data_IF_439419735696
#
_entry.id   IF_439419735696
#
_cell.length_a   1.000
_cell.length_b   1.000
_cell.length_c   1.000
_cell.angle_alpha   90.00
_cell.angle_beta   90.00
_cell.angle_gamma   90.00
#
_symmetry.space_group_name_H-M   'P 1'
#
loop_
_entity.id
_entity.type
_entity.pdbx_description
1 polymer ?
#
# COMPACT_ATOMS: atom_id res chain seq x y z
N UNK A 1 24.96 -14.48 23.08
CA UNK A 1 23.55 -13.39 22.34
C UNK A 1 22.06 -14.50 21.86
N UNK A 2 20.97 -14.33 22.44
CA UNK A 2 20.08 -14.97 21.87
C UNK A 2 19.18 -14.18 20.94
N UNK A 3 18.88 -14.97 19.69
CA UNK A 3 18.07 -13.77 18.59
C UNK A 3 16.53 -14.63 18.75
N UNK A 4 16.03 -13.45 19.80
CA UNK A 4 14.53 -14.00 19.08
C UNK A 4 13.45 -13.12 18.63
N UNK A 5 12.70 -14.12 17.49
CA UNK A 5 11.59 -13.29 17.05
C UNK A 5 10.38 -13.89 17.09
N UNK A 6 9.65 -12.98 16.92
CA UNK A 6 8.12 -13.45 16.94
C UNK A 6 7.21 -12.69 16.05
N UNK A 7 6.53 -13.86 15.25
CA UNK A 7 5.71 -13.30 14.16
C UNK A 7 4.13 -13.99 14.69
N UNK A 8 3.37 -12.95 14.92
CA UNK A 8 2.01 -12.64 15.10
C UNK A 8 0.79 -13.06 13.66
N UNK A 9 1.78 -13.13 12.81
CA UNK A 9 0.62 -13.46 11.41
C UNK A 9 -0.29 -14.45 11.42
N UNK A 10 -1.55 -14.11 11.02
CA UNK A 10 -2.02 -16.10 10.46
C UNK A 10 -1.80 -16.71 9.76
N UNK A 11 -0.75 -16.33 8.54
CA UNK A 11 0.54 -16.89 7.95
C UNK A 11 1.93 -16.66 8.67
N UNK A 12 2.63 -17.62 8.48
CA UNK A 12 3.86 -17.82 9.02
C UNK A 12 4.65 -17.49 8.06
N UNK A 13 5.82 -16.21 7.78
CA UNK A 13 6.50 -16.45 6.57
C UNK A 13 7.88 -15.59 7.45
N UNK A 14 7.81 -15.52 8.75
CA UNK A 14 9.43 -14.92 8.96
C UNK A 14 10.46 -15.80 8.73
N UNK A 15 11.58 -14.84 8.21
CA UNK A 15 12.88 -15.95 8.37
C UNK A 15 13.70 -15.03 8.59
N UNK A 16 14.89 -15.64 9.28
CA UNK A 16 16.15 -14.93 9.68
C UNK A 16 17.61 -15.87 8.63
N UNK A 17 17.90 -14.56 7.81
CA UNK A 17 19.07 -15.46 6.91
C UNK A 17 20.63 -14.46 7.99
N UNK A 18 21.22 -15.45 7.93
CA UNK A 18 22.70 -15.12 7.99
C UNK A 18 23.70 -15.25 6.82
N UNK A 19 23.70 -13.71 5.98
CA UNK A 19 24.57 -14.06 4.59
C UNK A 19 25.66 -13.22 4.24
N UNK A 20 26.74 -13.66 3.28
CA UNK A 20 27.49 -12.52 2.86
C UNK A 20 27.62 -11.17 2.61
N UNK A 21 26.69 -11.15 1.79
CA UNK A 21 25.91 -9.99 1.19
C UNK A 21 24.20 -9.98 0.93
N UNK A 22 23.21 -8.64 1.25
CA UNK A 22 22.10 -8.79 1.56
C UNK A 22 21.20 -9.69 0.08
N UNK A 23 21.75 -8.93 -1.08
CA UNK A 23 21.89 -9.79 -2.34
C UNK A 23 21.42 -11.31 -1.92
N UNK A 24 22.72 -12.17 -1.24
CA UNK A 24 21.83 -13.09 -1.19
C UNK A 24 20.84 -13.86 -0.66
N UNK A 25 19.66 -12.96 -0.15
CA UNK A 25 18.30 -13.13 0.18
C UNK A 25 17.55 -13.08 -0.63
N UNK A 26 17.11 -14.24 -1.54
CA UNK A 26 15.80 -13.78 -2.34
C UNK A 26 14.76 -12.98 -2.16
N UNK A 27 14.60 -12.44 -1.27
CA UNK A 27 13.53 -11.42 -1.19
C UNK A 27 13.73 -10.48 -0.77
N UNK A 28 15.37 -9.92 -0.93
CA UNK A 28 15.64 -8.66 -0.83
C UNK A 28 16.17 -8.28 -2.31
N UNK A 29 16.86 -9.54 -2.77
CA UNK A 29 17.02 -9.53 -4.64
C UNK A 29 16.15 -8.66 -5.48
N UNK A 30 14.78 -9.55 -5.47
CA UNK A 30 14.02 -8.81 -6.56
C UNK A 30 12.97 -7.70 -5.61
N UNK A 31 13.52 -7.00 -4.48
CA UNK A 31 12.93 -5.37 -4.48
C UNK A 31 13.23 -4.84 -5.47
N UNK A 32 12.17 -4.07 -5.76
CA UNK A 32 11.95 -3.19 -6.63
C UNK A 32 12.40 -1.57 -5.96
N UNK A 33 12.46 -0.11 -6.55
CA UNK A 33 12.63 0.72 -6.17
C UNK A 33 12.43 1.18 -4.90
N UNK A 34 12.53 1.76 -3.72
CA UNK A 34 12.26 1.95 -2.43
C UNK A 34 11.49 3.39 -2.63
N UNK A 35 10.56 3.32 -2.41
CA UNK A 35 9.29 4.32 -2.46
C UNK A 35 9.58 5.45 -2.00
N UNK A 36 10.99 5.76 -0.64
CA UNK A 36 11.19 6.93 -0.16
C UNK A 36 12.43 7.34 -0.90
N UNK A 37 13.29 6.68 -2.16
CA UNK A 37 14.31 7.04 -2.03
C UNK A 37 14.12 8.23 -3.23
N UNK A 38 15.34 9.10 -3.31
CA UNK A 38 15.30 10.34 -3.69
C UNK A 38 15.32 10.56 -5.18
N UNK A 39 16.12 9.20 -5.89
CA UNK A 39 15.69 9.08 -7.02
C UNK A 39 14.81 8.49 -7.77
N UNK A 40 13.73 8.52 -7.00
CA UNK A 40 12.14 7.70 -7.60
C UNK A 40 11.47 9.17 -7.81
N UNK A 41 11.51 9.53 -9.14
CA UNK A 41 10.65 10.80 -10.22
C UNK A 41 9.32 10.48 -9.82
N UNK A 42 8.41 11.39 -10.04
CA UNK A 42 7.25 10.87 -11.06
C UNK A 42 7.37 10.40 -12.35
N UNK A 43 8.17 10.71 -13.11
CA UNK A 43 8.83 10.01 -14.16
C UNK A 43 9.39 8.37 -14.74
N UNK A 44 9.94 8.08 -13.68
CA UNK A 44 10.69 7.14 -13.03
C UNK A 44 9.18 6.06 -12.18
N UNK A 45 8.46 6.99 -11.68
CA UNK A 45 7.44 5.65 -11.05
C UNK A 45 6.44 5.76 -12.27
N UNK A 46 6.17 6.39 -12.89
CA UNK A 46 5.39 6.53 -14.25
C UNK A 46 5.71 5.36 -15.04
N UNK A 47 7.44 5.73 -15.32
CA UNK A 47 7.97 3.90 -16.37
C UNK A 47 7.59 2.62 -15.26
N UNK A 48 7.86 2.89 -14.18
CA UNK A 48 7.54 1.63 -13.07
C UNK A 48 6.08 0.63 -13.44
N UNK A 49 5.30 2.13 -13.10
CA UNK A 49 4.09 1.50 -13.32
C UNK A 49 3.47 0.82 -14.89
N UNK A 50 3.89 1.73 -16.09
CA UNK A 50 3.63 1.41 -17.61
C UNK A 50 3.48 -0.04 -17.56
N UNK A 51 4.56 -0.98 -16.71
CA UNK A 51 4.78 -1.89 -16.93
C UNK A 51 3.76 -2.87 -16.71
N UNK A 52 3.16 -2.81 -15.55
CA UNK A 52 2.33 -3.25 -15.07
C UNK A 52 0.80 -3.10 -15.21
N UNK A 53 0.11 -4.53 -15.82
CA UNK A 53 -1.34 -4.52 -16.39
C UNK A 53 -2.33 -4.34 -15.45
N UNK A 54 -1.57 -4.91 -14.57
CA UNK A 54 -2.51 -4.88 -12.48
C UNK A 54 -3.32 -3.50 -12.38
N UNK A 55 -4.17 -3.99 -11.16
CA UNK A 55 -4.69 -2.61 -10.85
C UNK A 55 -3.71 -1.69 -9.83
N UNK A 56 -3.95 -0.49 -10.15
CA UNK A 56 -3.16 0.62 -9.22
C UNK A 56 -2.84 0.35 -7.81
N UNK A 57 -3.79 -0.30 -7.39
CA UNK A 57 -3.74 -0.73 -6.13
C UNK A 57 -2.43 -1.80 -5.94
N UNK A 58 -3.07 -2.77 -6.77
CA UNK A 58 -2.00 -3.76 -6.80
C UNK A 58 0.04 -3.92 -7.30
N UNK A 59 -0.35 -2.63 -8.49
CA UNK A 59 0.93 -2.60 -8.88
C UNK A 59 1.67 -1.65 -7.75
N UNK A 60 1.14 -0.89 -6.82
CA UNK A 60 1.75 0.07 -5.70
C UNK A 60 1.98 -1.03 -4.40
N UNK A 61 1.35 -1.74 -4.25
CA UNK A 61 1.92 -3.42 -3.55
C UNK A 61 2.44 -4.43 -3.81
N UNK A 62 2.86 -4.09 -5.01
CA UNK A 62 3.66 -5.11 -5.29
C UNK A 62 5.61 -4.72 -5.50
N UNK A 63 5.82 -5.95 -4.35
CA UNK A 63 7.44 -5.22 -3.58
C UNK A 63 8.71 -5.37 -4.92
N UNK A 64 8.09 -5.96 -6.12
CA UNK A 64 9.13 -6.08 -6.92
C UNK A 64 8.87 -5.01 -8.25
N UNK A 65 7.77 -3.93 -8.19
CA UNK A 65 7.41 -3.04 -8.70
C UNK A 65 8.02 -1.37 -7.81
N UNK A 66 8.01 -1.34 -6.70
CA UNK A 66 8.04 -0.58 -5.76
C UNK A 66 8.16 -0.93 -4.29
N UNK A 67 9.42 -0.93 -3.60
CA UNK A 67 9.70 -1.52 -2.18
C UNK A 67 9.07 -0.89 -1.26
N UNK A 68 8.34 -1.41 -0.12
CA UNK A 68 8.21 -0.15 0.74
C UNK A 68 6.77 -0.16 0.60
N UNK A 69 5.59 -0.10 0.01
CA UNK A 69 4.06 -0.28 0.03
C UNK A 69 3.91 -1.40 0.08
N UNK A 70 3.33 -1.03 1.04
CA UNK A 70 2.16 -2.39 2.26
C UNK A 70 0.76 -2.22 1.49
N UNK A 71 -0.36 -3.17 1.93
CA UNK A 71 -1.34 -3.12 1.97
C UNK A 71 -2.10 -1.55 2.68
N UNK A 72 -1.73 -1.52 4.00
CA UNK A 72 -2.44 -0.38 4.26
C UNK A 72 -2.00 1.23 3.37
N UNK A 73 -0.55 1.00 3.30
CA UNK A 73 0.24 2.23 2.58
C UNK A 73 -0.63 2.99 1.19
N UNK A 74 -0.88 1.19 0.35
CA UNK A 74 -1.78 1.30 -0.87
C UNK A 74 -3.24 1.76 -0.72
N UNK A 75 -4.06 1.46 0.21
CA UNK A 75 -5.02 2.40 0.62
C UNK A 75 -4.96 4.23 1.01
N UNK A 76 -4.15 3.88 2.14
CA UNK A 76 -3.89 5.64 2.56
C UNK A 76 -3.80 6.53 0.60
N UNK A 77 -2.63 5.92 0.60
CA UNK A 77 -2.03 6.63 -0.73
C UNK A 77 -2.84 7.42 -1.58
N UNK A 78 -3.42 5.91 -2.12
CA UNK A 78 -4.57 6.17 -3.03
C UNK A 78 -5.45 7.13 -2.68
N UNK A 79 -6.05 7.24 -1.68
CA UNK A 79 -7.21 8.03 -1.23
C UNK A 79 -7.18 9.30 -0.88
N UNK A 80 -5.52 9.68 -1.15
CA UNK A 80 -5.01 10.77 -0.55
C UNK A 80 -4.63 11.57 -2.03
N UNK A 81 -4.26 10.72 -3.43
CA UNK A 81 -4.36 10.29 -4.29
C UNK A 81 -5.63 10.96 -5.24
N UNK A 82 -6.82 10.36 -4.66
CA UNK A 82 -8.04 10.48 -4.96
C UNK A 82 -7.99 9.64 -6.37
N UNK A 83 -7.22 8.64 -6.15
CA UNK A 83 -7.15 7.71 -7.30
C UNK A 83 -8.32 6.39 -7.22
N UNK A 84 -8.86 5.66 -7.96
CA UNK A 84 -9.16 4.51 -7.87
C UNK A 84 -8.74 3.33 -7.77
N UNK A 85 -8.38 2.77 -6.50
CA UNK A 85 -8.02 1.17 -6.94
C UNK A 85 -8.23 0.33 -7.84
N UNK A 86 -9.11 0.68 -8.48
CA UNK A 86 -8.93 -0.61 -9.47
C UNK A 86 -8.47 0.31 -11.01
N UNK A 87 -8.25 1.27 -10.91
CA UNK A 87 -7.45 1.92 -12.42
C UNK A 87 -6.64 1.16 -12.58
N UNK A 88 -5.90 1.03 -13.75
CA UNK A 88 -5.24 0.16 -14.33
C UNK A 88 -3.64 1.30 -14.16
N UNK A 89 -2.72 0.61 -13.66
CA UNK A 89 -1.33 1.05 -13.14
C UNK A 89 -0.91 1.91 -14.81
N UNK A 90 -1.03 1.12 -15.51
CA UNK A 90 -0.67 1.94 -17.16
C UNK A 90 -1.25 2.81 -18.03
N UNK A 91 -2.54 3.63 -17.12
CA UNK A 91 -3.57 4.52 -17.56
C UNK A 91 -3.43 5.97 -16.92
N UNK A 92 -2.56 5.88 -16.29
CA UNK A 92 -2.25 7.66 -15.30
C UNK A 92 -1.65 8.78 -16.65
N UNK A 93 -2.52 9.59 -16.77
CA UNK A 93 -1.98 10.70 -17.28
C UNK A 93 -0.82 11.56 -15.74
N UNK A 94 0.18 12.21 -17.05
CA UNK A 94 0.93 12.95 -16.47
C UNK A 94 1.03 13.40 -14.89
N UNK A 95 -0.74 14.29 -14.94
CA UNK A 95 -0.80 15.15 -13.62
C UNK A 95 -1.52 13.85 -12.26
N UNK A 96 -1.86 12.93 -12.79
CA UNK A 96 -2.44 11.60 -11.82
C UNK A 96 -1.43 11.27 -11.49
N UNK A 97 0.37 11.10 -12.31
CA UNK A 97 1.04 10.42 -12.09
C UNK A 97 2.04 11.16 -11.15
N UNK A 98 2.19 12.64 -10.74
CA UNK A 98 2.26 13.87 -10.13
C UNK A 98 1.64 13.73 -8.92
N UNK A 99 0.33 13.72 -9.04
CA UNK A 99 -0.39 13.82 -7.71
C UNK A 99 -0.40 12.47 -7.02
N UNK A 100 0.16 11.15 -8.17
CA UNK A 100 0.02 9.79 -7.09
C UNK A 100 1.70 9.63 -6.33
N UNK A 101 2.88 10.37 -7.07
CA UNK A 101 3.93 10.36 -6.62
C UNK A 101 4.14 11.44 -5.31
N UNK A 102 3.49 12.57 -5.20
CA UNK A 102 3.39 13.73 -4.19
C UNK A 102 2.47 13.05 -2.69
N UNK A 103 1.63 12.71 -3.28
CA UNK A 103 0.67 11.76 -2.39
C UNK A 103 1.50 10.68 -1.71
N UNK A 104 2.57 9.86 -2.62
CA UNK A 104 3.14 9.12 -2.19
C UNK A 104 4.20 9.44 -0.81
N UNK A 105 4.89 10.47 -1.47
CA UNK A 105 5.90 10.77 -0.61
C UNK A 105 5.20 11.33 0.62
N UNK A 106 4.18 12.03 0.81
CA UNK A 106 3.68 12.38 2.11
C UNK A 106 3.31 11.41 2.86
N UNK A 107 2.28 10.77 2.27
CA UNK A 107 2.14 9.39 3.31
C UNK A 107 3.03 8.72 4.05
N UNK A 108 3.91 8.29 2.78
CA UNK A 108 5.19 7.41 3.62
C UNK A 108 5.87 8.62 4.58
N UNK A 109 6.44 9.59 4.28
CA UNK A 109 7.14 10.25 4.72
C UNK A 109 6.61 10.58 6.31
N UNK A 110 5.26 11.20 6.55
CA UNK A 110 4.40 11.29 7.60
C UNK A 110 4.56 10.22 8.47
N UNK A 111 4.28 8.93 8.29
CA UNK A 111 4.44 7.71 8.37
C UNK A 111 5.72 7.67 9.07
N UNK A 112 6.67 7.69 8.29
CA UNK A 112 7.98 7.76 8.99
C UNK A 112 8.64 8.31 9.96
N UNK A 113 8.21 9.77 10.04
CA UNK A 113 8.73 10.78 10.74
C UNK A 113 7.47 10.49 12.01
N UNK A 114 6.19 9.78 11.87
CA UNK A 114 5.71 9.31 13.37
C UNK A 114 6.19 7.99 13.58
N UNK A 115 6.77 6.92 12.86
CA UNK A 115 7.62 5.61 13.62
C UNK A 115 9.04 6.25 14.47
N UNK A 116 9.40 7.23 13.69
CA UNK A 116 10.65 7.59 14.82
C UNK A 116 10.63 8.23 15.85
N UNK A 117 9.27 8.79 15.83
CA UNK A 117 8.89 9.27 17.45
C UNK A 117 8.30 8.46 18.66
N UNK A 118 8.21 6.76 17.95
CA UNK A 118 7.69 6.28 18.89
C UNK A 118 8.70 4.61 19.22
N UNK A 119 9.16 4.59 20.56
CA UNK A 119 9.24 3.57 20.65
C UNK A 119 9.41 1.68 20.39
N UNK A 120 10.34 1.72 19.91
CA UNK A 120 9.88 0.04 19.23
C UNK A 120 8.82 -1.08 19.33
N UNK A 121 8.18 -1.56 20.85
CA UNK A 121 7.31 -1.84 20.95
C UNK A 121 5.89 -1.50 20.71
N UNK A 122 5.93 0.55 20.63
CA UNK A 122 4.88 1.46 20.42
C UNK A 122 4.43 1.10 18.67
N UNK A 123 5.47 0.31 17.85
CA UNK A 123 5.27 1.05 16.77
C UNK A 123 3.98 0.46 15.75
N UNK A 124 3.86 -0.65 16.25
CA UNK A 124 2.40 -1.24 15.82
C UNK A 124 1.04 -0.76 16.18
N UNK A 125 1.30 0.00 17.10
CA UNK A 125 -0.13 0.75 17.82
C UNK A 125 -0.34 1.92 16.84
N UNK A 126 0.42 2.60 16.91
CA UNK A 126 1.24 3.62 16.33
C UNK A 126 0.69 3.76 15.00
N UNK A 127 1.84 2.83 13.81
CA UNK A 127 0.82 2.87 13.01
C UNK A 127 -0.41 2.76 12.85
N UNK A 128 -1.36 1.94 13.49
CA UNK A 128 -2.73 1.89 13.06
C UNK A 128 -4.14 2.81 13.67
N UNK A 129 -3.55 3.40 14.57
CA UNK A 129 -3.80 5.17 15.07
C UNK A 129 -4.09 6.12 14.07
N UNK A 130 -3.28 6.65 13.03
CA UNK A 130 -3.69 7.87 12.04
C UNK A 130 -3.79 7.10 10.61
N UNK A 131 -4.14 5.87 10.59
CA UNK A 131 -4.51 5.69 9.07
C UNK A 131 -6.07 6.19 8.69
N UNK A 132 -6.67 6.54 7.06
CA UNK A 132 -7.44 7.36 7.25
C UNK A 132 -8.94 6.59 6.81
N UNK A 133 -8.15 5.47 5.99
CA UNK A 133 -9.21 4.95 5.51
C UNK A 133 -9.34 3.16 5.48
N UNK A 134 -7.81 2.93 5.38
CA UNK A 134 -7.78 1.62 5.79
C UNK A 134 -7.89 0.81 7.38
N UNK A 135 -8.27 -0.53 7.22
CA UNK A 135 -8.97 -0.90 8.79
C UNK A 135 -9.83 -0.33 9.05
N UNK A 136 -10.95 1.07 8.53
CA UNK A 136 -11.85 1.64 8.94
C UNK A 136 -13.05 1.70 7.99
N UNK A 137 -13.36 0.28 7.18
CA UNK A 137 -14.98 -0.23 6.76
C UNK A 137 -15.87 0.49 7.37
N UNK A 138 -16.81 1.03 6.81
CA UNK A 138 -18.27 1.63 7.86
C UNK A 138 -18.16 3.01 8.54
N UNK A 139 -16.84 3.26 8.88
CA UNK A 139 -16.52 4.98 9.14
C UNK A 139 -17.02 6.01 8.22
N UNK A 140 -16.98 7.00 8.55
CA UNK A 140 -16.67 8.46 7.74
C UNK A 140 -15.91 8.57 7.07
N UNK A 141 -15.66 8.87 6.21
CA UNK A 141 -14.11 9.69 5.42
C UNK A 141 -14.14 10.48 6.08
N UNK A 142 -12.57 10.67 6.37
CA UNK A 142 -12.55 12.41 6.60
C UNK A 142 -12.16 13.45 5.61
N UNK A 143 -12.55 13.08 4.27
CA UNK A 143 -12.72 13.99 3.64
C UNK A 143 -13.80 14.72 3.03
N UNK A 144 -14.36 13.74 2.46
CA UNK A 144 -16.08 14.16 2.32
C UNK A 144 -17.01 13.42 3.02
N UNK A 145 -16.50 12.78 4.46
CA UNK A 145 -18.02 12.37 5.12
C UNK A 145 -18.51 11.49 4.81
N UNK A 146 -18.51 10.78 3.27
CA UNK A 146 -18.93 9.33 3.22
C UNK A 146 -18.61 8.28 3.89
N UNK A 147 -19.05 6.94 3.69
CA UNK A 147 -18.84 6.11 3.84
C UNK A 147 -17.26 5.30 3.34
N UNK A 148 -16.66 4.98 4.36
CA UNK A 148 -15.19 4.40 3.73
C UNK A 148 -15.69 2.42 3.31
N UNK A 149 -15.58 2.16 2.50
CA UNK A 149 -16.33 0.57 1.82
C UNK A 149 -14.90 -0.05 1.60
N UNK A 150 -15.49 -0.78 1.84
CA UNK A 150 -13.90 -2.48 1.40
C UNK A 150 -14.71 -3.17 0.45
N UNK A 151 -13.46 -3.68 -0.06
CA UNK A 151 -13.69 -4.74 -1.46
C UNK A 151 -12.67 -5.98 -0.63
N UNK A 152 -12.77 -7.26 -0.36
CA UNK A 152 -12.48 -8.61 0.51
C UNK A 152 -11.83 -9.21 -0.60
N UNK A 153 -11.17 -9.82 -0.90
CA UNK A 153 -11.15 -10.92 -1.40
C UNK A 153 -10.59 -12.37 -0.43
N UNK A 154 -10.45 -13.55 -0.94
CA UNK A 154 -10.27 -14.84 -0.08
C UNK A 154 -9.68 -14.80 0.99
N UNK A 155 -8.00 -13.62 0.99
CA UNK A 155 -6.74 -13.85 1.62
C UNK A 155 -6.40 -12.60 2.08
N UNK A 156 -7.27 -11.34 1.53
CA UNK A 156 -6.89 -9.87 1.70
C UNK A 156 -8.14 -8.88 1.37
N UNK A 157 -8.36 -7.69 2.13
CA UNK A 157 -9.09 -6.92 2.06
C UNK A 157 -8.33 -5.45 1.80
N UNK A 158 -9.16 -4.45 1.12
CA UNK A 158 -9.04 -3.33 1.33
C UNK A 158 -9.81 -2.03 1.45
N UNK A 159 -9.45 -1.22 1.55
CA UNK A 159 -10.41 0.04 1.87
C UNK A 159 -10.68 1.55 1.12
N UNK A 160 -11.40 2.24 0.41
CA UNK A 160 -11.91 2.98 -0.08
C UNK A 160 -12.76 3.80 0.27
N UNK A 161 -12.98 5.37 -0.29
CA UNK A 161 -13.69 6.08 -0.41
C UNK A 161 -14.59 6.37 -1.46
N UNK A 162 -15.56 5.67 -2.09
CA UNK A 162 -16.24 5.58 -3.45
C UNK A 162 -16.50 7.22 -3.82
N UNK A 163 -16.94 8.21 -3.25
CA UNK A 163 -17.25 9.95 -3.62
C UNK A 163 -15.63 10.21 -3.85
N UNK A 164 -14.47 9.42 -3.18
CA UNK A 164 -13.47 10.75 -3.28
C UNK A 164 -12.43 9.67 -5.00
N UNK A 165 -12.80 8.23 -4.48
CA UNK A 165 -11.52 7.80 -5.31
C UNK A 165 -12.70 7.27 -7.06
N UNK A 166 -13.59 6.90 -6.96
CA UNK A 166 -14.75 6.47 -8.30
C UNK A 166 -15.98 7.39 -8.51
N UNK A 167 -15.95 8.64 -8.34
CA UNK A 167 -16.91 9.59 -8.66
C UNK A 167 -18.05 9.16 -8.16
N UNK A 168 -17.97 7.92 -6.88
CA UNK A 168 -19.10 7.65 -6.15
C UNK A 168 -19.40 5.82 -6.29
N UNK A 169 -18.78 5.39 -7.72
CA UNK A 169 -19.57 4.27 -7.95
C UNK A 169 -18.61 3.08 -6.84
N UNK A 170 -19.80 2.37 -6.43
CA UNK A 170 -19.21 1.34 -5.35
C UNK A 170 -18.94 0.17 -5.88
N UNK A 171 -17.85 -0.72 -5.42
CA UNK A 171 -17.26 -1.62 -5.94
C UNK A 171 -18.07 -2.97 -5.45
N UNK A 172 -18.48 -4.23 -5.64
CA UNK A 172 -18.64 -5.02 -5.10
C UNK A 172 -18.16 -6.33 -4.13
N UNK A 173 -18.24 -6.45 -3.51
CA UNK A 173 -17.22 -7.73 -2.83
C UNK A 173 -17.04 -8.79 -3.57
N UNK A 174 -15.88 -9.33 -3.50
CA UNK A 174 -14.88 -10.57 -3.99
C UNK A 174 -14.56 -12.00 -3.39
N UNK A 175 -15.00 -12.09 -2.30
CA UNK A 175 -15.25 -13.25 -1.23
C UNK A 175 -14.87 -14.22 -2.15
N UNK A 176 -16.42 -14.23 -2.62
CA UNK A 176 -17.12 -15.96 -3.68
C UNK A 176 -16.67 -15.56 -5.04
N UNK A 177 -16.25 -14.82 -5.24
CA UNK A 177 -15.63 -14.65 -6.68
C UNK A 177 -15.35 -15.78 -7.66
N UNK A 178 -14.29 -17.01 -6.94
CA UNK A 178 -14.34 -17.98 -7.13
C UNK A 178 -15.07 -19.37 -7.25
N UNK A 179 -16.14 -19.23 -6.51
CA UNK A 179 -16.81 -20.04 -6.27
C UNK A 179 -18.19 -19.83 -7.23
N UNK A 180 -18.31 -18.75 -8.60
CA UNK A 180 -19.43 -18.20 -9.35
C UNK A 180 -18.30 -18.94 -10.37
N UNK A 181 -17.28 -19.62 -11.05
CA UNK A 181 -16.63 -19.43 -12.06
C UNK A 181 -16.83 -21.60 -12.24
#
# INVERSE_FOLDING_TARGET
AALEATEQGTEKRLAVYVVRDVCDVPGIARLGMDALDESLTPDRLGALLAESTSTLKNALADQDVIAGVGNAYSDEILHAARLSPFRRANSLTASEMEQLHASLRTVLGDALQEARSLEPDSLRDGKRLRLRVHGRTGQRCPVCGDVVREVAYASRSFQYCATCQTGGRVYADRRFSRLLR
#
